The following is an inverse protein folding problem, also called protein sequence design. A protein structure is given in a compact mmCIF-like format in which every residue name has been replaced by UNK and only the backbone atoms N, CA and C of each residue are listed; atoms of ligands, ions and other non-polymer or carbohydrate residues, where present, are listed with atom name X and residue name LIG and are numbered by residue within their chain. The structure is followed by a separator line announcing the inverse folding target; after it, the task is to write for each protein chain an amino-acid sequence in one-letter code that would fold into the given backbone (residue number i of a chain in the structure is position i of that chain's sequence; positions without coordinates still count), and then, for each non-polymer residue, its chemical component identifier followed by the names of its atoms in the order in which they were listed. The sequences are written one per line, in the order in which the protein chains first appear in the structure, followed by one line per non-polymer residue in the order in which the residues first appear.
data_IF_084222483448
#
_entry.id   IF_084222483448
#
_cell.length_a   1.000
_cell.length_b   1.000
_cell.length_c   1.000
_cell.angle_alpha   90.00
_cell.angle_beta   90.00
_cell.angle_gamma   90.00
#
_symmetry.space_group_name_H-M   'P 1'
#
loop_
_entity.id
_entity.type
_entity.pdbx_description
1 polymer ?
#
# COMPACT_ATOMS: atom_id res chain seq x y z
N UNK A 1 3.92 -17.53 13.25
CA UNK A 1 3.87 -17.16 11.69
C UNK A 1 2.74 -17.78 11.38
N UNK A 2 1.48 -16.94 10.51
CA UNK A 2 0.70 -17.60 9.69
C UNK A 2 1.55 -17.16 8.23
N UNK A 3 0.98 -18.55 7.40
CA UNK A 3 0.88 -18.19 5.76
C UNK A 3 -0.34 -18.44 5.00
N UNK A 4 -0.16 -17.50 3.95
CA UNK A 4 -1.44 -17.26 2.88
C UNK A 4 -1.34 -17.13 1.61
N UNK A 5 -1.81 -18.04 0.61
CA UNK A 5 -1.64 -17.90 -0.84
C UNK A 5 -2.81 -17.28 -0.97
N UNK A 6 -2.50 -16.29 -1.27
CA UNK A 6 -3.27 -15.34 -2.51
C UNK A 6 -3.39 -15.28 -3.60
N UNK A 7 -4.10 -15.70 -4.71
CA UNK A 7 -3.96 -15.72 -6.02
C UNK A 7 -4.87 -14.90 -6.63
N UNK A 8 -3.44 -13.59 -7.66
CA UNK A 8 -3.89 -12.51 -8.37
C UNK A 8 -3.85 -12.76 -9.87
N UNK A 9 -4.47 -12.97 -11.06
CA UNK A 9 -4.49 -13.28 -12.01
C UNK A 9 -3.62 -14.35 -12.45
N UNK A 10 -4.17 -15.61 -11.58
CA UNK A 10 -3.47 -16.38 -11.99
C UNK A 10 -1.94 -16.95 -11.51
N UNK A 11 -1.53 -15.98 -10.87
CA UNK A 11 -0.25 -16.06 -9.94
C UNK A 11 -0.46 -15.97 -8.48
N UNK A 12 0.51 -16.91 -8.03
CA UNK A 12 0.07 -17.18 -6.85
C UNK A 12 1.26 -16.62 -5.78
N UNK A 13 0.45 -15.81 -4.64
CA UNK A 13 1.62 -14.69 -4.04
C UNK A 13 1.44 -15.21 -2.42
N UNK A 14 2.60 -15.88 -2.13
CA UNK A 14 2.74 -15.90 -0.61
C UNK A 14 2.77 -14.94 0.19
N UNK A 15 2.31 -14.68 1.32
CA UNK A 15 2.27 -13.86 2.35
C UNK A 15 2.52 -14.20 3.67
N UNK A 16 3.60 -13.95 4.54
CA UNK A 16 3.70 -14.71 5.93
C UNK A 16 2.99 -13.41 6.62
N UNK A 17 2.24 -13.54 7.55
CA UNK A 17 2.03 -12.61 8.42
C UNK A 17 2.26 -13.43 9.83
N UNK A 18 3.25 -11.71 10.77
CA UNK A 18 3.50 -12.36 12.03
C UNK A 18 2.40 -11.72 13.48
N UNK A 19 1.88 -12.60 14.38
CA UNK A 19 1.11 -12.37 15.37
C UNK A 19 2.19 -11.28 16.00
N UNK A 20 3.34 -11.70 16.07
CA UNK A 20 4.18 -11.22 17.12
C UNK A 20 4.92 -10.02 17.10
N UNK A 21 4.49 -9.39 16.14
CA UNK A 21 5.01 -7.59 15.62
C UNK A 21 4.32 -6.79 16.39
N UNK A 22 5.03 -6.03 17.65
CA UNK A 22 4.81 -4.93 18.22
C UNK A 22 5.11 -3.74 18.37
N UNK A 23 5.11 -2.51 18.72
CA UNK A 23 5.65 -1.40 18.67
C UNK A 23 6.18 -1.71 20.17
N UNK A 24 7.70 -1.34 20.00
CA UNK A 24 8.52 -1.64 21.88
C UNK A 24 8.42 -0.51 22.35
N UNK A 25 7.88 0.98 21.80
CA UNK A 25 7.93 1.89 22.53
C UNK A 25 5.86 1.60 23.55
N UNK A 26 5.20 1.40 22.77
CA UNK A 26 3.29 1.66 23.33
C UNK A 26 3.20 -0.24 23.40
N UNK A 27 4.09 -1.13 23.24
CA UNK A 27 3.40 -2.39 23.43
C UNK A 27 2.46 -2.84 22.10
N UNK A 28 1.67 -2.44 21.13
CA UNK A 28 0.73 -2.52 21.03
C UNK A 28 0.62 -3.30 19.76
N UNK A 29 0.58 -4.34 18.92
CA UNK A 29 0.27 -4.99 18.14
C UNK A 29 0.27 -3.77 16.97
N UNK A 30 1.53 -4.20 16.20
CA UNK A 30 1.73 -3.47 14.70
C UNK A 30 0.53 -4.02 13.57
N UNK A 31 -0.45 -3.02 13.08
CA UNK A 31 -1.54 -3.89 12.37
C UNK A 31 -1.02 -4.04 11.19
N UNK A 32 0.39 -3.11 10.87
CA UNK A 32 0.90 -3.57 9.18
C UNK A 32 1.54 -5.00 9.01
N UNK A 33 1.40 -5.79 10.03
CA UNK A 33 1.36 -7.47 10.02
C UNK A 33 0.26 -8.29 10.13
N UNK A 34 -0.97 -7.79 10.02
CA UNK A 34 -1.80 -8.64 9.24
C UNK A 34 -1.97 -8.15 7.90
N UNK A 35 -2.78 -8.84 6.98
CA UNK A 35 -3.34 -9.47 5.32
C UNK A 35 -4.51 -8.46 5.57
N UNK A 36 -4.91 -7.07 5.31
CA UNK A 36 -5.74 -6.27 5.22
C UNK A 36 -6.58 -6.93 3.99
N UNK A 37 -7.89 -7.14 3.76
CA UNK A 37 -8.95 -6.78 2.85
C UNK A 37 -9.06 -5.60 1.91
N UNK A 38 -8.28 -4.65 1.99
CA UNK A 38 -8.00 -4.01 1.46
C UNK A 38 -7.24 -3.44 0.54
N UNK A 39 -6.02 -4.38 0.84
CA UNK A 39 -4.65 -5.06 0.13
C UNK A 39 -4.92 -5.89 -0.97
N UNK A 40 -6.14 -6.69 -0.38
CA UNK A 40 -6.10 -8.23 -1.63
C UNK A 40 -7.07 -7.27 -2.44
N UNK A 41 -8.43 -6.50 -2.13
CA UNK A 41 -9.20 -5.89 -2.91
C UNK A 41 -8.60 -4.75 -3.91
N UNK A 42 -7.41 -3.91 -3.62
CA UNK A 42 -6.47 -3.21 -4.29
C UNK A 42 -5.60 -4.15 -5.28
N UNK A 43 -5.11 -5.28 -4.68
CA UNK A 43 -4.31 -5.76 -5.64
C UNK A 43 -5.38 -6.48 -7.07
N UNK A 44 -6.45 -7.24 -6.94
CA UNK A 44 -7.02 -7.78 -7.59
C UNK A 44 -8.19 -6.63 -8.64
N UNK A 45 -8.15 -5.67 -8.03
CA UNK A 45 -8.69 -4.05 -9.19
C UNK A 45 -7.71 -4.30 -9.67
N UNK A 46 -6.58 -4.26 -9.36
CA UNK A 46 -4.96 -3.28 -10.52
C UNK A 46 -4.72 -4.71 -11.52
N UNK A 47 -5.02 -6.04 -11.34
CA UNK A 47 -4.60 -6.85 -12.21
C UNK A 47 -5.28 -6.59 -13.62
N UNK A 48 -6.50 -6.20 -13.53
CA UNK A 48 -6.67 -5.24 -14.89
C UNK A 48 -6.19 -4.54 -15.66
N UNK A 49 -5.02 -3.63 -14.77
CA UNK A 49 -4.17 -2.38 -15.36
C UNK A 49 -3.37 -3.21 -15.92
N UNK A 50 -2.59 -2.63 -17.10
CA UNK A 50 -1.44 -2.86 -17.50
C UNK A 50 -0.12 -1.77 -16.72
N UNK A 51 0.16 -2.87 -16.25
CA UNK A 51 1.52 -2.36 -15.40
C UNK A 51 3.14 -2.66 -16.11
N UNK A 52 3.39 -3.17 -17.20
CA UNK A 52 4.47 -3.39 -17.98
C UNK A 52 5.24 -2.77 -18.17
N UNK A 53 6.46 -2.77 -17.44
CA UNK A 53 7.25 -1.80 -17.69
C UNK A 53 7.29 -0.27 -16.26
N UNK A 54 6.21 -0.96 -15.89
CA UNK A 54 5.96 0.36 -14.54
C UNK A 54 7.02 0.49 -13.58
N UNK A 55 7.36 1.76 -13.35
CA UNK A 55 8.24 1.77 -11.82
C UNK A 55 6.47 2.11 -10.90
N UNK A 56 6.76 1.01 -9.89
CA UNK A 56 5.34 1.00 -8.65
C UNK A 56 5.93 1.58 -7.27
N UNK A 57 5.66 2.33 -6.47
CA UNK A 57 5.85 2.22 -5.60
C UNK A 57 4.98 2.52 -4.51
N UNK A 58 4.73 1.72 -3.54
CA UNK A 58 3.83 1.42 -2.37
C UNK A 58 3.72 2.16 -1.30
N UNK A 59 3.41 2.81 -0.70
CA UNK A 59 3.21 3.67 0.78
C UNK A 59 2.96 2.89 1.82
N UNK A 60 3.01 2.34 3.17
CA UNK A 60 2.67 2.10 4.13
C UNK A 60 2.48 0.14 3.88
N UNK A 61 3.06 -0.32 3.11
CA UNK A 61 2.82 -1.73 2.62
C UNK A 61 2.61 -2.83 3.56
N UNK A 62 3.36 -2.66 4.73
CA UNK A 62 2.44 -3.81 5.74
C UNK A 62 3.36 -5.11 5.36
N UNK A 63 2.45 -6.11 4.72
CA UNK A 63 2.87 -7.29 4.27
C UNK A 63 3.34 -6.76 2.70
N UNK A 64 2.78 -6.34 2.15
CA UNK A 64 3.39 -5.77 0.49
C UNK A 64 2.77 -6.47 -0.47
N UNK A 65 1.14 -6.92 -0.19
CA UNK A 65 0.43 -8.05 -1.14
C UNK A 65 0.08 -6.58 -2.64
N UNK A 66 -0.12 -6.03 -2.14
CA UNK A 66 -0.44 -5.11 -3.62
C UNK A 66 0.96 -4.86 -4.66
N UNK A 67 1.93 -4.52 -3.96
CA UNK A 67 3.29 -4.16 -4.58
C UNK A 67 4.27 -4.78 -5.24
N UNK A 68 3.75 -6.70 -4.41
CA UNK A 68 4.16 -8.19 -4.46
C UNK A 68 3.48 -8.17 -6.38
N UNK A 69 2.06 -8.20 -6.01
CA UNK A 69 1.34 -8.16 -7.24
C UNK A 69 1.86 -7.77 -8.31
N UNK A 70 2.00 -6.12 -7.76
CA UNK A 70 2.25 -5.38 -9.46
C UNK A 70 3.88 -6.12 -9.81
N UNK A 71 4.54 -6.59 -8.90
CA UNK A 71 6.47 -7.06 -9.64
C UNK A 71 5.27 -8.24 -10.53
N UNK A 72 4.62 -9.07 -10.27
CA UNK A 72 4.35 -10.38 -11.30
C UNK A 72 3.50 -9.95 -12.08
N UNK A 73 2.74 -8.96 -12.01
CA UNK A 73 1.77 -8.49 -13.16
C UNK A 73 2.95 -8.08 -14.10
N UNK A 74 3.98 -7.37 -14.00
CA UNK A 74 5.15 -7.03 -14.93
C UNK A 74 5.46 -5.63 -14.63
N UNK A 75 5.57 -5.28 -13.72
CA UNK A 75 6.25 -3.82 -13.16
C UNK A 75 8.14 -4.48 -13.26
N UNK A 76 8.77 -3.41 -13.96
CA UNK A 76 9.78 -3.34 -14.08
C UNK A 76 10.40 -2.59 -12.41
N UNK A 77 9.78 -2.02 -11.70
CA UNK A 77 10.81 -2.12 -10.39
C UNK A 77 9.33 -1.71 -9.84
N UNK A 78 9.51 -2.57 -8.42
CA UNK A 78 9.05 -2.31 -7.31
C UNK A 78 9.57 -1.44 -6.02
N UNK A 79 8.73 -0.38 -5.32
CA UNK A 79 9.93 -0.19 -3.82
C UNK A 79 8.30 -0.14 -3.23
N UNK A 80 9.14 -0.78 -2.19
CA UNK A 80 7.95 -1.43 -1.18
C UNK A 80 8.54 -0.38 0.09
N UNK A 81 7.40 0.62 0.63
CA UNK A 81 7.95 1.31 1.73
C UNK A 81 7.09 0.86 3.44
N UNK A 82 7.76 1.20 4.65
CA UNK A 82 7.34 0.91 5.46
C UNK A 82 7.96 1.73 6.50
N UNK A 83 7.42 1.48 7.91
CA UNK A 83 8.40 1.74 8.98
C UNK A 83 9.13 0.49 9.74
N UNK A 84 10.50 0.73 10.31
CA UNK A 84 11.46 -0.11 10.70
C UNK A 84 10.94 -1.27 11.03
N UNK A 85 10.01 -1.14 12.02
CA UNK A 85 9.39 -2.73 12.37
C UNK A 85 8.72 -3.76 11.51
N UNK A 86 8.09 -3.32 10.32
CA UNK A 86 7.66 -4.20 9.63
C UNK A 86 8.21 -4.41 8.05
N UNK A 87 9.93 -4.10 8.03
CA UNK A 87 10.93 -4.01 7.24
C UNK A 87 11.09 -5.52 6.86
N UNK A 88 11.37 -5.91 8.19
CA UNK A 88 12.30 -7.29 8.14
C UNK A 88 10.74 -8.79 7.27
N UNK A 89 9.56 -8.49 7.99
CA UNK A 89 9.00 -9.32 7.69
C UNK A 89 8.24 -8.89 6.01
N UNK A 90 8.28 -7.76 5.38
CA UNK A 90 8.26 -7.40 4.17
C UNK A 90 8.88 -7.83 3.27
N UNK A 91 10.51 -8.07 3.79
CA UNK A 91 11.07 -8.58 3.29
C UNK A 91 11.50 -10.33 2.86
N UNK A 92 10.90 -10.28 3.56
CA UNK A 92 10.60 -12.45 3.78
C UNK A 92 9.23 -12.38 2.72
N UNK A 93 8.24 -11.45 2.51
CA UNK A 93 7.70 -12.07 1.71
C UNK A 93 8.05 -11.40 -0.01
N UNK A 94 8.55 -10.82 -0.22
CA UNK A 94 9.64 -10.24 -1.49
C UNK A 94 10.66 -11.74 -1.95
N UNK A 95 10.97 -12.05 -0.35
CA UNK A 95 11.96 -13.35 -1.00
C UNK A 95 10.86 -14.77 -1.09
N UNK A 96 10.16 -14.89 -0.92
CA UNK A 96 9.10 -16.03 -0.46
C UNK A 96 8.48 -15.68 -1.86
N UNK A 97 8.36 -14.76 -2.96
CA UNK A 97 7.92 -14.72 -4.24
C UNK A 97 8.71 -14.53 -4.82
N UNK A 98 10.11 -14.86 -5.14
CA UNK A 98 10.81 -14.43 -5.89
C UNK A 98 11.27 -13.68 -7.29
N UNK A 99 10.91 -12.27 -6.09
CA UNK A 99 10.82 -11.18 -6.82
C UNK A 99 11.74 -10.35 -6.74
N UNK A 100 12.94 -10.56 -6.04
CA UNK A 100 13.65 -10.09 -5.61
C UNK A 100 15.01 -8.67 -6.33
N UNK A 101 14.76 -9.51 -7.31
CA UNK A 101 15.96 -8.60 -8.31
C UNK A 101 14.57 -7.29 -9.07
N UNK A 102 13.30 -7.37 -8.86
CA UNK A 102 12.39 -6.15 -9.54
C UNK A 102 12.28 -5.26 -8.24
N UNK A 103 11.84 -5.96 -7.43
CA UNK A 103 11.56 -5.42 -5.95
C UNK A 103 12.04 -4.77 -4.64
N UNK A 104 12.70 -3.77 -4.43
CA UNK A 104 13.19 -3.59 -3.06
C UNK A 104 12.18 -2.74 -2.05
N UNK A 105 13.16 -3.26 -0.93
CA UNK A 105 12.02 -2.61 0.48
C UNK A 105 13.21 -1.25 1.11
N UNK A 106 12.02 -0.25 1.41
CA UNK A 106 12.93 1.12 1.83
C UNK A 106 11.96 1.48 3.23
N UNK A 107 13.13 2.23 4.36
CA UNK A 107 12.23 2.48 5.39
C UNK A 107 11.61 3.57 4.36
N UNK A 108 10.09 4.66 5.00
CA UNK A 108 10.33 5.66 4.69
C UNK A 108 8.65 5.49 6.05
N UNK A 109 9.03 6.88 6.68
CA UNK A 109 7.93 7.44 8.00
C UNK A 109 7.15 8.41 6.65
N UNK A 110 6.25 8.96 7.03
CA UNK A 110 5.87 9.96 5.92
C UNK A 110 5.87 11.22 7.01
N UNK A 111 5.95 11.84 8.00
CA UNK A 111 6.42 12.71 8.44
C UNK A 111 7.77 12.88 8.83
N UNK A 112 8.66 11.94 8.35
CA UNK A 112 10.31 12.48 8.50
C UNK A 112 10.79 13.31 7.57
N UNK A 113 11.82 13.99 8.11
CA UNK A 113 12.77 15.17 7.35
C UNK A 113 13.25 14.81 6.01
N UNK A 114 13.49 13.35 5.77
CA UNK A 114 13.81 13.16 4.94
C UNK A 114 13.04 12.40 3.56
N UNK A 115 12.36 12.93 3.99
CA UNK A 115 10.84 12.28 2.81
C UNK A 115 11.22 13.00 1.57
N UNK A 116 12.04 14.07 1.40
CA UNK A 116 12.31 14.67 0.34
C UNK A 116 13.60 14.04 -0.61
N UNK A 117 14.84 13.93 0.45
CA UNK A 117 15.80 13.10 0.12
C UNK A 117 15.51 11.13 -0.29
N UNK A 118 14.69 10.79 -0.16
CA UNK A 118 13.81 9.57 -0.21
C UNK A 118 13.29 9.60 -1.95
N UNK A 119 12.71 10.77 -1.84
CA UNK A 119 11.54 11.08 -3.07
C UNK A 119 12.99 11.60 -4.05
N UNK A 120 14.00 12.04 -3.91
CA UNK A 120 15.30 11.94 -4.83
C UNK A 120 15.93 11.36 -5.44
N UNK A 121 16.02 10.19 -4.30
CA UNK A 121 16.54 8.81 -4.54
C UNK A 121 16.00 7.95 -5.53
N UNK A 122 14.34 7.87 -4.86
CA UNK A 122 13.89 6.83 -5.65
C UNK A 122 12.96 7.44 -7.38
N UNK A 123 13.34 8.41 -7.47
CA UNK A 123 12.91 8.94 -8.64
C UNK A 123 11.57 9.38 -8.91
N UNK A 124 11.08 9.39 -10.24
CA UNK A 124 9.52 9.89 -10.88
C UNK A 124 9.15 8.10 -10.80
N UNK A 125 8.00 7.79 -10.23
CA UNK A 125 7.32 6.83 -10.15
C UNK A 125 6.15 7.10 -11.05
N UNK A 126 5.99 5.73 -11.70
CA UNK A 126 4.71 5.87 -12.49
C UNK A 126 2.94 5.40 -11.99
N UNK A 127 2.96 4.50 -11.04
CA UNK A 127 2.30 4.61 -9.67
C UNK A 127 2.62 4.13 -8.24
N UNK A 128 2.03 5.08 -7.56
CA UNK A 128 1.44 4.91 -6.16
C UNK A 128 0.37 3.98 -5.55
N UNK A 129 0.47 3.20 -4.94
CA UNK A 129 -0.37 2.39 -4.12
C UNK A 129 -0.18 2.52 -3.03
N UNK A 130 -1.18 2.42 -2.57
CA UNK A 130 -1.59 2.74 -0.96
C UNK A 130 -2.91 1.66 -0.45
N UNK A 131 -2.55 1.07 0.79
CA UNK A 131 -3.64 -0.05 0.67
C UNK A 131 -3.80 0.52 2.49
N UNK A 132 -5.06 0.72 2.45
CA UNK A 132 -5.65 0.66 4.10
C UNK A 132 -5.06 1.86 4.82
N UNK A 133 -4.74 2.95 4.36
CA UNK A 133 -4.03 4.11 5.07
C UNK A 133 -5.06 5.14 5.03
N UNK A 134 -6.25 5.35 5.04
CA UNK A 134 -7.07 5.85 4.79
C UNK A 134 -8.17 5.92 6.50
N UNK A 135 -7.44 5.57 7.58
CA UNK A 135 -8.26 5.20 8.71
C UNK A 135 -7.99 6.68 9.95
N UNK A 136 -6.98 7.51 9.65
CA UNK A 136 -6.30 8.43 10.57
C UNK A 136 -5.85 9.53 10.06
N UNK A 137 -7.14 10.66 10.00
CA UNK A 137 -7.25 11.96 9.45
C UNK A 137 -5.73 12.81 9.45
N UNK A 138 -5.01 12.48 11.09
CA UNK A 138 -4.09 13.42 11.68
C UNK A 138 -2.75 12.90 11.24
N UNK A 139 -2.51 11.92 10.01
CA UNK A 139 -1.57 11.00 8.89
C UNK A 139 -1.56 11.53 7.76
N UNK A 140 -2.47 12.32 7.75
CA UNK A 140 -2.56 12.41 5.96
C UNK A 140 -2.11 13.76 5.64
N UNK A 141 -1.74 14.54 6.24
CA UNK A 141 -0.21 15.70 6.34
C UNK A 141 0.74 14.89 5.83
N UNK A 142 1.43 14.00 7.30
CA UNK A 142 2.79 13.16 6.04
C UNK A 142 2.49 12.25 4.96
N UNK A 143 1.76 11.82 5.10
CA UNK A 143 1.24 10.86 3.58
C UNK A 143 0.96 11.96 2.74
N UNK A 144 0.58 13.21 2.54
CA UNK A 144 0.42 13.66 1.12
C UNK A 144 1.98 14.54 1.10
N UNK A 145 2.60 14.98 2.27
CA UNK A 145 4.06 15.34 2.06
C UNK A 145 4.39 14.16 1.38
N UNK A 146 4.91 13.17 1.47
CA UNK A 146 5.31 11.65 1.15
C UNK A 146 4.85 11.53 -0.37
N UNK A 147 3.67 11.44 -0.81
CA UNK A 147 3.30 11.90 -1.88
C UNK A 147 3.71 12.67 -2.72
N UNK A 148 4.03 14.13 -2.51
CA UNK A 148 4.94 15.27 -3.21
C UNK A 148 6.08 14.91 -3.53
N UNK A 149 6.62 14.27 -2.78
CA UNK A 149 8.27 13.99 -2.73
C UNK A 149 8.57 12.97 -4.12
N UNK A 150 7.28 12.10 -4.65
CA UNK A 150 7.88 10.98 -5.66
C UNK A 150 6.68 11.44 -6.79
N UNK A 151 6.06 12.39 -6.61
CA UNK A 151 5.06 12.76 -7.88
C UNK A 151 5.01 13.03 -8.56
N UNK A 152 5.43 12.82 -9.94
CA UNK A 152 6.00 13.23 -11.13
C UNK A 152 4.55 13.81 -12.33
N UNK A 153 4.48 14.46 -13.21
CA UNK A 153 4.02 14.57 -13.92
C UNK A 153 2.87 13.86 -14.41
N UNK A 154 3.29 12.22 -14.58
CA UNK A 154 2.68 11.30 -14.90
C UNK A 154 2.44 10.02 -14.38
N UNK A 155 2.81 10.83 -12.81
CA UNK A 155 2.59 10.08 -11.70
C UNK A 155 0.63 9.60 -11.47
N UNK A 156 0.03 8.51 -11.26
CA UNK A 156 -1.19 8.65 -10.32
C UNK A 156 -0.79 7.42 -9.44
N UNK A 157 -1.77 7.74 -8.65
CA UNK A 157 -2.29 7.20 -7.04
C UNK A 157 -3.27 6.39 -7.12
N UNK A 158 -3.02 4.89 -6.56
CA UNK A 158 -4.59 3.92 -6.63
C UNK A 158 -4.36 3.72 -5.03
N UNK A 159 -5.74 3.77 -4.77
CA UNK A 159 -5.64 3.23 -2.83
C UNK A 159 -6.65 2.58 -2.88
N UNK A 160 -6.30 1.64 -2.32
CA UNK A 160 -7.84 0.70 -1.78
C UNK A 160 -8.23 0.80 -0.20
N UNK A 161 -9.29 1.44 0.56
CA UNK A 161 -9.63 1.03 1.88
C UNK A 161 -11.14 0.60 2.31
N UNK A 162 -11.37 0.35 3.34
CA UNK A 162 -12.53 -0.08 4.10
C UNK A 162 -13.42 1.74 4.64
N UNK A 163 -14.36 1.69 3.75
CA UNK A 163 -14.93 2.99 3.72
C UNK A 163 -15.72 3.31 4.93
N UNK A 164 -15.53 3.74 6.30
CA UNK A 164 -15.52 4.45 7.72
C UNK A 164 -15.85 5.86 7.45
N UNK A 165 -16.38 6.45 8.61
CA UNK A 165 -16.41 7.57 8.48
C UNK A 165 -14.86 8.85 8.49
N UNK A 166 -13.99 8.30 8.93
CA UNK A 166 -12.73 8.38 9.02
C UNK A 166 -11.98 8.68 7.55
N UNK A 167 -12.71 7.82 6.47
CA UNK A 167 -11.90 7.73 5.58
C UNK A 167 -12.41 9.13 4.62
N UNK A 168 -13.63 9.74 5.04
CA UNK A 168 -14.34 10.92 4.14
C UNK A 168 -13.26 12.15 4.83
N UNK A 169 -12.75 12.53 5.85
CA UNK A 169 -11.91 13.37 6.30
C UNK A 169 -10.59 12.85 5.89
N UNK A 170 -10.16 11.51 6.15
CA UNK A 170 -8.86 11.52 5.23
C UNK A 170 -9.18 11.63 3.88
N UNK A 171 -10.04 11.45 2.61
CA UNK A 171 -10.12 12.08 1.58
C UNK A 171 -10.05 13.39 1.73
N UNK A 172 -11.00 14.35 2.32
CA UNK A 172 -10.73 16.00 2.67
C UNK A 172 -9.60 16.50 2.68
N UNK A 173 -8.62 15.63 3.88
CA UNK A 173 -6.95 15.94 4.34
C UNK A 173 -6.31 16.03 3.07
N UNK A 174 -6.24 14.44 2.11
CA UNK A 174 -5.36 14.64 0.75
C UNK A 174 -5.76 15.25 -0.01
N UNK A 175 -7.18 16.19 0.11
CA UNK A 175 -7.19 17.18 -1.00
C UNK A 175 -6.75 18.19 -0.93
N UNK A 176 -6.49 18.67 0.81
CA UNK A 176 -5.96 19.78 1.16
C UNK A 176 -4.63 19.67 0.89
N UNK A 177 -3.86 18.76 0.53
CA UNK A 177 -2.48 18.41 0.37
C UNK A 177 -2.33 18.61 -1.41
N UNK A 178 -3.31 18.85 -2.20
CA UNK A 178 -3.50 19.36 -3.35
C UNK A 178 -3.83 18.00 -4.53
N UNK A 179 -4.15 16.80 -3.88
CA UNK A 179 -4.26 15.64 -4.46
C UNK A 179 -6.07 15.74 -5.19
N UNK A 180 -6.04 15.12 -6.50
CA UNK A 180 -8.07 14.89 -6.58
C UNK A 180 -7.83 13.59 -6.31
N UNK A 181 -9.26 13.37 -6.37
CA UNK A 181 -9.31 11.84 -5.58
C UNK A 181 -10.63 11.31 -6.60
N UNK A 182 -10.97 10.29 -6.98
CA UNK A 182 -11.69 9.77 -7.50
C UNK A 182 -12.46 8.11 -6.95
N UNK A 183 -13.29 8.53 -6.66
CA UNK A 183 -14.04 6.83 -6.13
C UNK A 183 -14.38 5.85 -7.37
N UNK A 184 -13.98 4.70 -7.68
CA UNK A 184 -14.25 4.08 -8.80
C UNK A 184 -15.05 2.39 -8.57
N UNK A 185 -14.17 1.62 -7.55
CA UNK A 185 -14.64 0.40 -7.43
C UNK A 185 -15.14 0.15 -5.71
N UNK A 186 -16.63 0.29 -5.63
CA UNK A 186 -16.92 -0.10 -4.18
C UNK A 186 -18.08 -1.47 -4.47
N UNK A 187 -17.26 -1.96 -3.49
CA UNK A 187 -17.91 -3.86 -2.87
C UNK A 187 -17.93 -3.92 -1.33
N UNK A 188 -19.11 -4.78 -1.39
CA UNK A 188 -19.34 -5.54 -0.12
C UNK A 188 -19.02 -6.63 -0.05
N UNK A 189 -17.84 -6.90 0.88
CA UNK A 189 -16.90 -8.22 1.28
C UNK A 189 -17.44 -8.90 2.75
N UNK A 190 -17.48 -10.07 2.51
CA UNK A 190 -17.23 -11.01 3.97
C UNK A 190 -15.47 -10.34 4.11
N UNK A 191 -15.32 -10.49 5.57
CA UNK A 191 -13.89 -9.56 5.79
C UNK A 191 -12.85 -11.18 5.87
N UNK A 192 -11.70 -11.29 6.08
CA UNK A 192 -10.92 -12.50 5.80
C UNK A 192 -10.32 -12.77 7.49
N UNK A 193 -10.91 -11.84 8.19
CA UNK A 193 -10.74 -12.16 9.70
C UNK A 193 -11.76 -12.65 10.79
N UNK A 194 -12.78 -11.87 9.77
CA UNK A 194 -13.63 -12.09 11.03
C UNK A 194 -15.52 -12.69 9.44
N UNK A 195 -15.35 -14.25 8.80
CA UNK A 195 -16.15 -14.57 7.64
C UNK A 195 -17.62 -14.34 7.78
N UNK A 196 -18.12 -14.00 9.35
CA UNK A 196 -19.40 -13.73 9.78
C UNK A 196 -19.55 -12.17 9.31
N UNK A 197 -18.75 -11.26 9.02
CA UNK A 197 -18.71 -10.03 9.07
C UNK A 197 -18.67 -9.40 7.61
N UNK A 198 -19.25 -8.15 7.93
CA UNK A 198 -18.80 -7.81 6.11
C UNK A 198 -18.46 -6.24 5.80
N UNK A 199 -17.63 -5.46 5.38
CA UNK A 199 -17.49 -3.98 5.59
C UNK A 199 -17.74 -3.68 3.99
N UNK A 200 -17.67 -2.43 3.65
CA UNK A 200 -17.43 -1.54 2.08
C UNK A 200 -16.13 -1.46 2.30
N UNK A 201 -15.59 -1.53 0.26
CA UNK A 201 -14.46 -1.25 0.47
C UNK A 201 -14.60 -0.75 -0.74
N UNK A 202 -13.48 0.37 -1.19
CA UNK A 202 -13.66 1.38 -2.35
C UNK A 202 -12.37 1.35 -2.83
N UNK A 203 -11.91 1.21 -4.17
CA UNK A 203 -10.55 1.93 -4.74
C UNK A 203 -10.72 3.54 -5.19
N UNK A 204 -9.94 4.09 -5.29
CA UNK A 204 -9.62 5.35 -5.27
C UNK A 204 -8.02 6.19 -6.15
N UNK A 205 -8.51 6.56 -7.12
CA UNK A 205 -7.81 7.07 -8.31
C UNK A 205 -7.25 8.23 -8.04
N UNK A 206 -6.18 8.74 -7.79
CA UNK A 206 -5.73 10.04 -6.89
C UNK A 206 -4.88 10.37 -8.18
N UNK A 207 -5.00 11.74 -8.46
CA UNK A 207 -3.76 12.21 -9.36
C UNK A 207 -3.56 13.97 -8.37
N UNK A 208 -2.64 14.32 -9.19
CA UNK A 208 -1.92 16.16 -9.13
C UNK A 208 -2.23 17.06 -10.50
N UNK A 209 -2.90 18.21 -9.61
CA UNK A 209 -2.79 18.68 -11.07
C UNK A 209 -1.72 20.04 -11.52
#
# INVERSE_FOLDING_TARGET
MSTRSIEIAGHNITIHESADTYDRTTGRALTGSWLWDSALHLAEWMAAADLSGATVLELGAGLGLPGLAAAVLGSCRVVLTDTPPLLEGLRRNVEANGVGEKVEVRELRWESDNVEEFGNEVGEVDVVLMSDLFYDPEEMGGLGRAMRAVWGDRTKGWAASEVRDATVDCLEALKAEGFKVEEKSVVRRRLMRSPEESAVFAVFIIYRD
#
